data_IF_393419609645
#
_entry.id   IF_393419609645
#
_cell.length_a   1.000
_cell.length_b   1.000
_cell.length_c   1.000
_cell.angle_alpha   90.00
_cell.angle_beta   90.00
_cell.angle_gamma   90.00
#
_symmetry.space_group_name_H-M   'P 1'
#
loop_
_entity.id
_entity.type
_entity.pdbx_description
1 polymer ?
#
# COMPACT_ATOMS: atom_id res chain seq x y z
N UNK A 1 28.56 5.64 9.64
CA UNK A 1 26.78 5.43 9.55
C UNK A 1 25.82 6.11 8.44
N UNK A 2 25.89 5.21 7.30
CA UNK A 2 25.10 5.79 6.45
C UNK A 2 23.65 6.35 6.10
N UNK A 3 23.54 7.30 5.69
CA UNK A 3 22.32 7.88 5.91
C UNK A 3 21.71 8.26 5.05
N UNK A 4 22.56 7.84 3.68
CA UNK A 4 22.08 8.27 2.15
C UNK A 4 22.16 6.61 0.83
N UNK A 5 21.51 5.90 1.62
CA UNK A 5 21.48 4.24 1.10
C UNK A 5 19.60 4.40 -0.24
N UNK A 6 18.78 4.88 0.35
CA UNK A 6 17.78 5.16 -0.33
C UNK A 6 18.22 6.04 -1.94
N UNK A 7 18.31 7.24 -2.01
CA UNK A 7 19.06 8.30 -3.18
C UNK A 7 20.40 6.68 -4.27
N UNK A 8 20.85 6.14 -3.01
CA UNK A 8 21.96 4.83 -3.68
C UNK A 8 21.56 3.79 -4.57
N UNK A 9 20.19 3.60 -3.94
CA UNK A 9 19.20 2.38 -4.88
C UNK A 9 18.44 3.41 -5.95
N UNK A 10 18.70 4.57 -5.65
CA UNK A 10 17.68 5.15 -6.55
C UNK A 10 18.45 6.19 -8.24
N UNK A 11 19.50 6.34 -7.58
CA UNK A 11 20.90 6.99 -8.64
C UNK A 11 22.28 6.28 -9.27
N UNK A 12 21.91 5.22 -8.13
CA UNK A 12 23.01 4.37 -8.71
C UNK A 12 24.54 4.57 -7.90
N UNK A 13 24.61 5.45 -7.23
CA UNK A 13 25.83 5.69 -6.33
C UNK A 13 25.23 5.92 -5.06
N UNK A 14 25.95 5.15 -3.70
CA UNK A 14 25.95 5.73 -2.41
C UNK A 14 27.53 5.92 -2.13
N UNK A 15 27.16 7.10 -1.45
CA UNK A 15 28.31 7.81 -0.28
C UNK A 15 29.08 6.37 0.41
N UNK A 16 30.05 6.21 0.24
CA UNK A 16 31.00 5.59 1.39
C UNK A 16 32.05 6.53 1.43
N UNK A 17 31.58 6.49 3.36
CA UNK A 17 32.89 7.07 3.79
C UNK A 17 33.86 5.75 3.96
N UNK A 18 35.19 5.45 3.20
CA UNK A 18 36.13 4.74 3.01
C UNK A 18 37.45 5.32 4.20
N UNK A 19 37.02 4.61 5.35
CA UNK A 19 38.41 5.37 6.54
C UNK A 19 39.49 4.59 5.91
N UNK A 20 40.33 5.11 5.55
CA UNK A 20 41.99 5.40 5.08
C UNK A 20 42.51 5.32 6.63
N UNK A 21 42.49 4.27 7.32
CA UNK A 21 42.76 3.87 8.87
C UNK A 21 44.33 4.83 9.75
N UNK A 22 44.88 5.16 8.10
CA UNK A 22 46.66 5.95 8.68
C UNK A 22 45.99 7.40 7.68
N UNK A 23 45.36 8.02 7.65
CA UNK A 23 45.34 9.61 6.74
C UNK A 23 44.31 9.97 7.66
N UNK A 24 43.33 9.79 8.81
CA UNK A 24 42.44 10.19 9.00
C UNK A 24 41.74 11.43 8.77
N UNK A 25 41.81 10.98 7.41
CA UNK A 25 40.62 11.96 6.39
C UNK A 25 39.61 10.96 5.86
N UNK A 26 38.64 11.33 6.19
CA UNK A 26 36.97 10.21 5.71
C UNK A 26 36.94 11.30 4.38
N UNK A 27 37.35 11.11 2.67
CA UNK A 27 36.95 11.20 1.57
C UNK A 27 36.09 10.59 1.43
N UNK A 28 34.52 10.92 1.13
CA UNK A 28 33.33 10.21 0.33
C UNK A 28 33.85 9.98 -0.66
N UNK A 29 33.86 9.28 -1.24
CA UNK A 29 33.42 8.18 -2.78
C UNK A 29 32.55 7.93 -2.89
N UNK A 30 32.02 8.30 -4.01
CA UNK A 30 30.91 7.97 -4.66
C UNK A 30 31.33 6.73 -5.39
N UNK A 31 30.92 4.95 -4.70
CA UNK A 31 30.96 4.35 -5.52
C UNK A 31 29.25 3.60 -6.32
N UNK A 32 29.59 3.34 -7.43
CA UNK A 32 28.53 3.18 -8.41
C UNK A 32 27.73 1.86 -7.92
N UNK A 33 26.88 1.46 -7.20
CA UNK A 33 25.98 0.29 -7.06
C UNK A 33 24.66 0.34 -8.05
N UNK A 34 24.95 -0.30 -9.19
CA UNK A 34 24.06 -0.66 -10.18
C UNK A 34 22.90 -1.81 -9.89
N UNK A 35 22.25 -1.54 -8.82
CA UNK A 35 21.33 -2.67 -8.22
C UNK A 35 19.45 -2.89 -8.75
N UNK A 36 19.80 -1.86 -9.70
CA UNK A 36 18.27 -1.14 -10.51
C UNK A 36 16.93 -2.20 -9.73
N UNK A 37 17.04 -2.32 -8.09
CA UNK A 37 16.18 -2.55 -7.95
C UNK A 37 15.13 -2.13 -7.59
N UNK A 38 15.21 -0.68 -7.83
CA UNK A 38 14.02 0.62 -7.55
C UNK A 38 13.35 0.81 -9.03
N UNK A 39 12.46 -0.11 -9.51
CA UNK A 39 11.62 1.15 -10.61
C UNK A 39 10.94 2.31 -10.06
N UNK A 40 10.87 2.86 -10.48
CA UNK A 40 9.71 3.92 -10.15
C UNK A 40 8.23 3.55 -10.32
N UNK A 41 7.63 3.31 -8.93
CA UNK A 41 6.26 2.96 -9.15
C UNK A 41 5.49 3.76 -9.96
N UNK A 42 4.62 3.15 -10.88
CA UNK A 42 3.55 4.24 -11.55
C UNK A 42 2.04 3.90 -10.90
N UNK A 43 1.27 4.94 -10.93
CA UNK A 43 -0.04 5.33 -10.70
C UNK A 43 -0.98 5.29 -11.60
N UNK A 44 -2.12 4.64 -11.11
CA UNK A 44 -2.71 4.04 -12.51
C UNK A 44 -4.29 4.36 -11.40
N UNK A 45 -5.21 5.67 -11.90
CA UNK A 45 -6.77 5.60 -11.54
C UNK A 45 -7.90 4.71 -12.22
N UNK A 46 -8.53 4.15 -11.84
CA UNK A 46 -10.10 3.48 -11.81
C UNK A 46 -10.87 4.14 -10.36
N UNK A 47 -12.41 4.48 -11.97
CA UNK A 47 -13.50 4.68 -11.15
C UNK A 47 -14.20 3.53 -11.64
N UNK A 48 -15.90 3.75 -10.78
CA UNK A 48 -17.29 3.00 -11.17
C UNK A 48 -17.88 3.54 -12.15
N UNK A 49 -18.33 2.82 -13.11
CA UNK A 49 -17.79 1.06 -13.88
C UNK A 49 -17.01 1.14 -13.95
N UNK A 50 -15.69 0.29 -13.56
CA UNK A 50 -14.48 0.27 -14.02
C UNK A 50 -14.95 0.31 -15.97
N UNK A 51 -13.62 1.11 -16.35
CA UNK A 51 -13.23 0.91 -17.82
C UNK A 51 -13.49 -0.67 -18.03
N UNK A 52 -13.97 -1.14 -19.15
CA UNK A 52 -13.87 -2.83 -19.12
C UNK A 52 -12.58 -3.05 -19.58
N UNK A 53 -12.11 -3.66 -18.03
CA UNK A 53 -10.31 -4.11 -17.81
C UNK A 53 -9.88 -5.35 -18.84
N UNK A 54 -8.94 -5.10 -19.81
CA UNK A 54 -8.33 -5.98 -21.05
C UNK A 54 -8.69 -7.62 -19.94
N UNK A 55 -9.72 -8.18 -20.72
CA UNK A 55 -10.02 -9.69 -19.78
C UNK A 55 -9.49 -10.16 -19.24
N UNK A 56 -9.78 -10.25 -17.61
CA UNK A 56 -9.27 -10.69 -16.52
C UNK A 56 -8.70 -12.26 -17.35
N UNK A 57 -7.78 -12.38 -16.65
CA UNK A 57 -7.11 -14.36 -16.73
C UNK A 57 -8.31 -14.73 -16.02
N UNK A 58 -8.53 -15.96 -16.67
CA UNK A 58 -9.53 -16.69 -16.18
C UNK A 58 -8.93 -17.02 -14.86
N UNK A 59 -9.44 -16.79 -14.00
CA UNK A 59 -8.97 -17.61 -12.87
C UNK A 59 -8.39 -19.01 -12.57
N UNK A 60 -7.36 -19.43 -12.70
CA UNK A 60 -7.16 -20.74 -12.55
C UNK A 60 -6.85 -21.32 -11.38
N UNK A 61 -8.64 -22.25 -11.83
CA UNK A 61 -8.96 -22.97 -10.70
C UNK A 61 -10.07 -22.22 -9.95
N UNK A 62 -11.36 -23.68 -9.62
CA UNK A 62 -12.26 -22.73 -8.71
C UNK A 62 -11.77 -23.07 -7.51
N UNK A 63 -11.17 -22.25 -6.64
CA UNK A 63 -10.70 -22.42 -5.10
C UNK A 63 -11.54 -21.04 -4.79
N UNK A 64 -12.31 -20.99 -3.79
CA UNK A 64 -13.08 -19.82 -2.89
C UNK A 64 -12.06 -18.90 -2.41
N UNK A 65 -11.99 -17.90 -2.51
CA UNK A 65 -11.10 -17.04 -1.56
C UNK A 65 -11.20 -17.14 -0.43
N UNK A 66 -9.90 -17.01 0.32
CA UNK A 66 -10.19 -17.32 1.60
C UNK A 66 -9.67 -16.10 2.42
N UNK A 67 -10.31 -15.96 3.32
CA UNK A 67 -9.88 -14.84 4.35
C UNK A 67 -9.31 -15.19 5.72
N UNK A 68 -8.17 -14.54 6.26
CA UNK A 68 -7.22 -15.18 7.22
C UNK A 68 -6.91 -13.54 7.71
N UNK A 69 -6.68 -13.84 9.09
CA UNK A 69 -6.67 -12.80 9.93
C UNK A 69 -5.36 -13.42 10.65
N UNK A 70 -4.19 -12.23 10.80
CA UNK A 70 -3.42 -12.22 11.65
C UNK A 70 -3.24 -11.53 12.68
N UNK A 71 -2.89 -11.95 14.14
CA UNK A 71 -3.08 -10.89 15.21
C UNK A 71 -1.68 -10.49 15.24
N UNK A 72 -1.90 -9.13 15.69
CA UNK A 72 -0.16 -8.54 16.30
C UNK A 72 1.02 -8.39 14.83
N UNK A 73 0.55 -8.83 13.90
CA UNK A 73 1.56 -8.65 12.59
C UNK A 73 1.18 -7.36 11.50
N UNK A 74 2.27 -6.71 11.47
CA UNK A 74 2.32 -5.94 10.03
C UNK A 74 1.83 -6.73 8.86
N UNK A 75 1.00 -5.74 8.26
CA UNK A 75 0.67 -6.17 6.67
C UNK A 75 2.01 -5.96 5.62
N UNK A 76 2.87 -5.28 5.94
CA UNK A 76 4.03 -5.67 4.94
C UNK A 76 4.85 -6.90 5.56
N UNK A 77 4.77 -7.38 6.56
CA UNK A 77 6.02 -8.82 7.31
C UNK A 77 4.73 -9.72 6.31
N UNK A 78 3.12 -9.92 6.63
CA UNK A 78 2.59 -10.62 6.01
C UNK A 78 2.86 -10.99 4.69
N UNK A 79 3.08 -10.05 3.73
CA UNK A 79 3.30 -9.79 2.40
C UNK A 79 4.83 -10.37 2.25
N UNK A 80 5.96 -10.76 2.92
CA UNK A 80 7.06 -10.99 3.45
C UNK A 80 7.26 -12.39 3.05
N UNK A 81 6.30 -12.74 4.09
CA UNK A 81 6.10 -14.44 4.85
C UNK A 81 5.02 -14.82 3.39
N UNK A 82 4.26 -14.32 3.10
CA UNK A 82 3.38 -14.82 1.78
C UNK A 82 4.47 -15.28 0.72
N UNK A 83 5.54 -14.16 0.17
CA UNK A 83 6.16 -14.20 -0.97
C UNK A 83 7.14 -15.62 -0.72
N UNK A 84 7.61 -15.97 0.28
CA UNK A 84 8.58 -16.79 0.73
C UNK A 84 7.79 -18.14 0.53
N UNK A 85 6.45 -18.11 0.69
CA UNK A 85 5.74 -19.13 0.04
C UNK A 85 4.84 -19.59 -0.39
N UNK A 86 4.57 -18.71 -1.56
CA UNK A 86 3.37 -18.54 -2.99
C UNK A 86 4.27 -18.03 -4.24
N UNK A 87 6.18 -18.49 -4.38
CA UNK A 87 6.74 -17.98 -5.44
C UNK A 87 6.03 -18.01 -6.66
N UNK A 88 5.94 -16.80 -6.58
CA UNK A 88 5.01 -16.60 -8.14
C UNK A 88 3.76 -15.55 -8.48
N UNK A 89 3.07 -15.67 -6.96
CA UNK A 89 1.74 -15.10 -6.99
C UNK A 89 1.63 -13.94 -6.70
N UNK A 90 0.44 -13.52 -7.61
CA UNK A 90 0.67 -11.93 -7.80
C UNK A 90 0.05 -11.19 -6.66
N UNK A 91 0.63 -10.32 -5.63
CA UNK A 91 0.02 -10.22 -4.41
C UNK A 91 -0.20 -8.57 -4.13
N UNK A 92 -1.32 -7.94 -3.74
CA UNK A 92 -1.07 -6.46 -3.41
C UNK A 92 -1.22 -6.24 -2.05
N UNK A 93 -1.21 -4.69 -1.48
CA UNK A 93 -1.63 -4.54 -0.48
C UNK A 93 -3.13 -3.45 -1.16
N UNK A 94 -4.21 -3.64 0.33
CA UNK A 94 -5.18 -2.75 -0.21
C UNK A 94 -4.47 -1.56 1.19
N UNK A 95 -4.37 -0.30 0.67
CA UNK A 95 -3.82 0.92 1.52
C UNK A 95 -5.59 1.78 2.08
N UNK A 96 -5.59 2.55 3.03
CA UNK A 96 -7.10 3.29 2.66
C UNK A 96 -6.74 4.69 3.44
N UNK A 97 -6.97 5.66 3.19
CA UNK A 97 -6.82 7.48 3.10
C UNK A 97 -8.40 7.54 4.15
N UNK A 98 -7.99 8.65 4.94
CA UNK A 98 -9.19 9.52 5.44
C UNK A 98 -9.88 10.41 3.82
N UNK A 99 -11.30 10.38 3.72
CA UNK A 99 -12.09 11.56 2.86
C UNK A 99 -11.28 13.14 3.28
N UNK A 100 -10.79 13.66 2.53
CA UNK A 100 -10.50 15.01 3.07
C UNK A 100 -9.24 15.33 3.79
N UNK A 101 -8.38 14.13 3.93
CA UNK A 101 -7.42 14.59 4.91
C UNK A 101 -6.10 15.40 4.04
N UNK A 102 -5.67 16.27 5.14
CA UNK A 102 -4.56 17.79 4.41
C UNK A 102 -3.91 17.43 4.01
N UNK A 103 -3.32 16.13 4.36
CA UNK A 103 -2.12 15.41 4.02
C UNK A 103 -2.23 15.07 2.47
N UNK A 104 -3.74 14.61 2.73
CA UNK A 104 -3.65 13.74 1.32
C UNK A 104 -3.52 12.39 1.34
N UNK A 105 -2.68 12.10 0.12
CA UNK A 105 -1.90 10.92 -0.02
C UNK A 105 -0.52 10.57 0.45
N UNK A 106 -0.19 12.44 1.36
CA UNK A 106 1.41 12.04 1.87
C UNK A 106 1.47 11.41 2.75
N UNK A 107 2.73 10.81 3.32
CA UNK A 107 2.88 10.52 4.57
C UNK A 107 2.85 11.47 5.70
N UNK A 108 2.02 10.58 6.81
CA UNK A 108 1.96 10.93 8.02
C UNK A 108 2.07 10.32 8.91
N UNK A 109 2.93 10.28 9.04
CA UNK A 109 4.13 9.86 10.33
C UNK A 109 3.36 9.78 11.59
N UNK A 110 2.07 10.61 11.80
CA UNK A 110 1.90 10.36 13.19
C UNK A 110 0.35 9.57 12.96
N UNK A 111 0.17 9.21 11.70
CA UNK A 111 -1.30 8.30 11.78
C UNK A 111 -1.17 7.20 11.72
N UNK A 112 0.35 6.98 12.44
CA UNK A 112 -0.03 5.28 13.00
C UNK A 112 1.04 4.58 12.26
N UNK A 113 1.72 2.88 12.69
CA UNK A 113 2.41 1.95 12.37
C UNK A 113 1.69 1.93 11.02
N UNK A 114 0.83 1.59 10.53
CA UNK A 114 0.23 1.42 9.10
C UNK A 114 1.11 2.26 7.95
N UNK A 115 0.67 3.63 8.03
CA UNK A 115 1.21 4.43 7.32
C UNK A 115 2.65 5.07 7.08
N UNK A 116 3.36 4.66 8.81
CA UNK A 116 4.71 4.73 8.67
C UNK A 116 5.45 3.97 8.13
N UNK A 117 4.82 2.54 8.38
CA UNK A 117 5.48 0.86 7.66
C UNK A 117 5.66 1.34 6.04
N UNK A 118 4.32 1.92 4.84
CA UNK A 118 4.65 1.67 4.04
C UNK A 118 5.51 2.67 3.45
N UNK A 119 5.48 3.85 3.81
CA UNK A 119 6.68 5.07 3.53
C UNK A 119 7.66 4.57 3.66
N UNK A 120 7.79 4.20 5.04
CA UNK A 120 9.55 3.71 5.61
C UNK A 120 10.29 2.93 5.23
N UNK A 121 9.77 1.61 4.89
CA UNK A 121 9.91 0.48 4.94
C UNK A 121 9.83 -0.23 2.91
N UNK A 122 8.88 0.45 2.18
CA UNK A 122 8.61 0.87 0.64
C UNK A 122 9.46 2.11 0.04
N UNK A 123 9.24 1.79 -1.62
CA UNK A 123 9.39 2.95 -2.44
C UNK A 123 7.83 3.43 -2.66
N UNK A 124 6.96 3.20 -2.19
CA UNK A 124 5.76 3.80 -2.42
C UNK A 124 5.52 5.03 -2.28
N UNK A 125 6.34 6.15 -1.66
CA UNK A 125 6.13 7.58 -1.46
C UNK A 125 6.40 8.05 -2.55
N UNK A 126 7.61 7.60 -3.43
CA UNK A 126 7.55 7.94 -4.93
C UNK A 126 6.17 7.75 -5.67
N UNK A 127 5.69 6.93 -5.51
CA UNK A 127 4.11 6.66 -5.92
C UNK A 127 3.66 8.21 -5.84
N UNK A 128 3.36 8.07 -4.52
CA UNK A 128 2.78 9.16 -4.13
C UNK A 128 2.84 10.68 -4.45
N UNK A 129 4.04 11.29 -4.75
CA UNK A 129 4.86 11.81 -5.43
C UNK A 129 4.35 12.40 -6.20
N UNK A 130 4.67 11.45 -7.19
CA UNK A 130 4.23 11.56 -8.72
C UNK A 130 2.87 11.08 -9.14
N UNK A 131 2.07 10.62 -8.29
CA UNK A 131 0.53 10.55 -7.96
C UNK A 131 0.19 11.26 -9.37
N UNK A 132 0.23 12.67 -8.84
CA UNK A 132 -0.78 13.93 -9.99
C UNK A 132 -0.06 13.90 -11.32
N UNK A 133 1.11 13.62 -11.77
CA UNK A 133 1.81 13.25 -13.12
C UNK A 133 1.25 12.04 -13.68
N UNK A 134 0.65 10.81 -12.90
CA UNK A 134 0.38 9.85 -13.53
C UNK A 134 -1.33 9.60 -13.85
N UNK A 135 -2.24 10.23 -12.96
CA UNK A 135 -2.99 10.52 -13.47
C UNK A 135 -3.53 11.89 -14.40
N UNK A 136 -4.68 11.70 -15.16
CA UNK A 136 -5.59 12.59 -15.59
C UNK A 136 -6.11 13.78 -14.99
N UNK A 137 -6.77 13.72 -13.62
CA UNK A 137 -6.99 14.29 -12.83
C UNK A 137 -6.21 14.22 -11.17
N UNK A 138 -6.52 15.35 -10.28
CA UNK A 138 -6.00 15.35 -9.01
C UNK A 138 -6.57 13.63 -8.39
N UNK A 139 -5.38 12.88 -7.97
CA UNK A 139 -5.49 12.43 -7.18
C UNK A 139 -6.39 12.05 -5.96
N UNK A 140 -6.71 13.18 -5.08
CA UNK A 140 -7.94 13.31 -3.96
C UNK A 140 -9.54 13.95 -4.46
N UNK A 141 -9.55 14.46 -5.63
CA UNK A 141 -10.50 14.27 -7.06
C UNK A 141 -11.12 12.87 -6.80
N UNK A 142 -10.03 12.52 -7.67
CA UNK A 142 -10.39 10.49 -8.04
C UNK A 142 -10.96 10.13 -6.52
N UNK A 143 -10.23 9.85 -5.62
CA UNK A 143 -10.53 8.94 -4.69
C UNK A 143 -12.05 9.65 -3.61
N UNK A 144 -11.91 11.10 -3.60
CA UNK A 144 -12.93 11.64 -2.60
C UNK A 144 -14.22 11.94 -3.28
N UNK A 145 -14.37 12.17 -4.59
CA UNK A 145 -15.64 12.88 -5.54
C UNK A 145 -16.06 11.70 -5.78
N UNK A 146 -14.63 10.96 -6.86
CA UNK A 146 -15.18 9.95 -7.86
C UNK A 146 -15.55 9.01 -6.96
N UNK A 147 -15.40 8.69 -5.84
CA UNK A 147 -15.18 7.13 -5.53
C UNK A 147 -14.02 6.27 -5.56
N UNK A 148 -13.03 6.62 -6.25
CA UNK A 148 -12.03 5.95 -7.34
C UNK A 148 -11.03 5.01 -6.35
N UNK A 149 -10.30 4.07 -7.16
CA UNK A 149 -9.07 3.29 -6.52
C UNK A 149 -8.00 3.99 -7.52
N UNK A 150 -6.63 4.13 -6.85
CA UNK A 150 -5.61 4.37 -7.19
C UNK A 150 -5.06 3.17 -7.10
N UNK A 151 -4.21 2.42 -8.19
CA UNK A 151 -3.31 1.19 -8.15
C UNK A 151 -2.20 2.10 -8.57
N UNK A 152 -0.71 1.62 -7.13
CA UNK A 152 0.43 1.89 -7.68
C UNK A 152 1.18 0.47 -7.82
N UNK A 153 1.40 0.50 -9.22
CA UNK A 153 2.39 -0.88 -9.19
C UNK A 153 3.93 -1.12 -9.10
N UNK A 154 4.17 -2.11 -8.67
CA UNK A 154 5.46 -2.53 -8.60
C UNK A 154 6.40 -1.75 -7.25
N UNK A 155 5.63 -1.56 -5.92
CA UNK A 155 6.09 -1.00 -5.26
C UNK A 155 6.99 -2.55 -4.34
N UNK A 156 7.88 -1.91 -4.12
CA UNK A 156 9.22 -2.91 -3.47
C UNK A 156 9.30 -2.82 -1.71
N UNK A 157 9.24 -3.77 -0.97
CA UNK A 157 10.21 -3.87 -0.01
C UNK A 157 11.32 -3.92 0.25
N UNK A 158 11.82 -2.61 1.06
CA UNK A 158 13.25 -1.90 0.54
C UNK A 158 13.71 -2.99 2.34
N UNK A 159 12.55 -2.34 3.56
CA UNK A 159 13.12 -2.70 4.48
C UNK A 159 12.75 -3.31 5.66
N UNK A 160 13.17 -4.08 6.45
CA UNK A 160 12.83 -5.28 7.70
C UNK A 160 12.25 -3.78 8.95
N UNK A 161 11.39 -5.03 10.10
CA UNK A 161 10.82 -4.06 10.46
C UNK A 161 11.26 -3.51 11.60
N UNK A 162 10.43 -2.38 12.51
CA UNK A 162 10.87 -1.31 13.13
C UNK A 162 11.90 -1.99 14.22
N UNK A 163 11.48 -3.43 15.08
CA UNK A 163 12.21 -3.84 15.83
C UNK A 163 13.62 -4.01 15.65
N UNK A 164 13.78 -4.18 14.50
CA UNK A 164 15.31 -4.33 13.84
C UNK A 164 16.32 -3.31 13.48
N UNK A 165 15.44 -2.34 13.24
CA UNK A 165 15.53 -1.27 13.16
C UNK A 165 15.53 -0.51 11.57
N UNK A 166 15.00 -1.07 10.93
CA UNK A 166 14.40 -0.81 9.67
C UNK A 166 15.94 -1.42 8.42
N UNK A 167 16.33 -2.82 8.75
CA UNK A 167 17.54 -2.93 8.33
C UNK A 167 16.96 -2.99 6.79
N UNK A 168 18.40 -2.77 5.82
CA UNK A 168 17.89 -3.26 4.40
C UNK A 168 17.68 -4.62 3.95
N UNK A 169 17.08 -5.33 3.30
CA UNK A 169 16.31 -6.40 2.82
C UNK A 169 17.44 -6.93 1.98
N UNK A 170 17.82 -7.98 2.11
CA UNK A 170 18.59 -8.64 0.86
C UNK A 170 17.90 -9.44 0.12
N UNK A 171 16.76 -9.67 0.18
CA UNK A 171 15.90 -10.17 -1.23
C UNK A 171 14.31 -8.88 -0.96
N UNK A 172 14.34 -8.81 -2.06
CA UNK A 172 13.01 -7.40 -2.62
C UNK A 172 11.86 -7.73 -3.19
N UNK A 173 10.99 -8.07 -2.31
CA UNK A 173 9.70 -8.97 -2.34
C UNK A 173 8.88 -7.27 -2.97
N UNK A 174 7.79 -7.73 -4.04
CA UNK A 174 7.57 -6.83 -5.08
C UNK A 174 5.92 -7.02 -4.89
N UNK A 175 5.23 -5.66 -5.19
CA UNK A 175 3.60 -5.87 -4.77
C UNK A 175 3.31 -4.61 -5.10
N UNK A 176 1.45 -4.87 -5.58
CA UNK A 176 0.72 -3.61 -6.26
C UNK A 176 -0.08 -3.03 -5.01
N UNK A 177 0.14 -1.85 -4.86
CA UNK A 177 -0.63 -0.73 -3.57
C UNK A 177 -2.49 -0.56 -4.35
N UNK A 178 -2.86 -0.92 -3.59
CA UNK A 178 -4.58 -0.38 -3.99
C UNK A 178 -4.86 0.61 -3.01
N UNK A 179 -4.87 1.90 -3.39
CA UNK A 179 -5.17 2.93 -2.41
C UNK A 179 -6.76 3.46 -2.40
N UNK A 180 -7.53 3.94 -1.46
CA UNK A 180 -8.95 3.82 -1.60
C UNK A 180 -9.11 5.00 -0.64
N UNK A 181 -10.32 6.24 -0.88
CA UNK A 181 -10.57 6.63 0.25
C UNK A 181 -11.58 6.18 1.10
N UNK A 182 -11.82 6.47 2.50
CA UNK A 182 -12.80 6.24 3.29
C UNK A 182 -13.25 7.41 3.98
N UNK A 183 -14.84 7.43 4.34
CA UNK A 183 -15.28 8.38 5.39
C UNK A 183 -14.60 8.59 6.38
N UNK A 184 -13.86 9.88 6.56
CA UNK A 184 -13.24 9.83 8.04
C UNK A 184 -14.23 10.42 9.25
N UNK A 185 -15.24 10.36 9.26
CA UNK A 185 -16.49 10.49 10.31
C UNK A 185 -17.72 9.52 9.98
N UNK A 186 -17.89 8.41 9.71
CA UNK A 186 -18.99 7.50 9.40
C UNK A 186 -19.94 7.90 10.99
N UNK A 187 -21.28 8.29 9.77
CA UNK A 187 -21.89 8.13 11.43
C UNK A 187 -22.23 6.74 12.14
N UNK A 188 -22.20 6.81 13.08
CA UNK A 188 -22.78 5.40 14.29
C UNK A 188 -23.69 5.64 15.14
N UNK A 189 -24.23 4.47 15.32
CA UNK A 189 -25.76 4.81 16.38
C UNK A 189 -25.27 4.02 17.31
N UNK A 190 -26.09 4.12 18.35
CA UNK A 190 -25.84 4.08 19.86
C UNK A 190 -25.07 2.23 19.82
N UNK A 191 -25.68 1.53 18.94
CA UNK A 191 -25.28 0.27 19.18
C UNK A 191 -24.26 0.18 18.39
N UNK A 192 -22.76 1.00 18.02
CA UNK A 192 -22.06 0.91 16.95
C UNK A 192 -21.96 0.45 15.95
N UNK A 193 -23.54 0.77 14.90
CA UNK A 193 -23.39 0.26 13.17
C UNK A 193 -23.21 1.79 12.63
N UNK A 194 -23.51 1.17 11.77
CA UNK A 194 -23.80 2.87 10.78
C UNK A 194 -25.04 3.34 10.79
N UNK A 195 -25.13 4.50 11.15
CA UNK A 195 -26.29 5.10 11.33
C UNK A 195 -27.47 5.74 10.51
N UNK A 196 -26.60 5.15 8.83
CA UNK A 196 -27.61 5.06 7.67
C UNK A 196 -26.99 3.81 6.87
N UNK A 197 -28.14 3.36 6.40
CA UNK A 197 -27.73 2.21 4.84
C UNK A 197 -26.59 3.10 4.29
N UNK A 198 -26.96 3.99 3.61
CA UNK A 198 -26.22 4.98 2.89
C UNK A 198 -24.51 4.71 2.85
N UNK A 199 -24.02 5.05 4.17
CA UNK A 199 -23.23 5.39 4.47
C UNK A 199 -22.47 3.56 4.78
N UNK A 200 -23.04 2.66 5.23
CA UNK A 200 -22.40 1.67 4.85
C UNK A 200 -22.20 0.95 3.27
N UNK A 201 -23.09 1.48 2.28
CA UNK A 201 -23.16 1.02 1.34
C UNK A 201 -21.72 1.71 0.75
N UNK A 202 -21.90 3.32 0.60
CA UNK A 202 -20.99 4.05 0.17
C UNK A 202 -18.81 3.04 0.89
N UNK A 203 -19.19 2.80 1.81
CA UNK A 203 -17.80 2.29 2.20
C UNK A 203 -17.58 0.36 1.37
N UNK A 204 -18.85 0.11 1.29
CA UNK A 204 -18.78 -1.75 0.24
C UNK A 204 -18.93 -1.34 -1.13
N UNK A 205 -19.10 0.13 -1.73
CA UNK A 205 -19.01 -0.10 -2.85
C UNK A 205 -17.29 0.50 -2.76
N UNK A 206 -16.57 1.19 -2.63
CA UNK A 206 -15.31 1.39 -2.75
C UNK A 206 -14.57 0.14 -2.10
N UNK A 207 -14.63 -0.41 -1.21
CA UNK A 207 -13.67 -1.99 -1.08
C UNK A 207 -14.29 -2.80 -2.54
N UNK A 208 -15.72 -3.13 -2.81
CA UNK A 208 -15.90 -3.69 -4.00
C UNK A 208 -14.85 -3.08 -5.39
N UNK A 209 -15.10 -1.84 -5.22
CA UNK A 209 -14.53 -1.63 -6.60
C UNK A 209 -13.06 -1.65 -6.61
N UNK A 210 -12.20 -2.04 -5.33
CA UNK A 210 -10.82 -2.32 -5.32
C UNK A 210 -10.31 -3.99 -5.29
N UNK A 211 -11.31 -4.85 -4.87
CA UNK A 211 -11.32 -5.83 -5.41
C UNK A 211 -11.61 -6.21 -6.41
N UNK A 212 -12.47 -5.52 -7.23
CA UNK A 212 -12.76 -5.78 -8.71
C UNK A 212 -11.49 -5.49 -9.41
N UNK A 213 -10.98 -4.29 -8.94
CA UNK A 213 -9.45 -3.60 -10.20
C UNK A 213 -8.52 -4.97 -9.61
N UNK A 214 -8.40 -5.40 -8.07
CA UNK A 214 -7.58 -6.11 -8.04
C UNK A 214 -7.68 -7.37 -8.15
N UNK A 215 -8.61 -8.10 -9.00
CA UNK A 215 -9.36 -9.56 -9.27
C UNK A 215 -8.98 -9.12 -10.97
N UNK A 216 -8.83 -8.05 -11.85
CA UNK A 216 -8.95 -7.79 -13.04
C UNK A 216 -7.36 -7.53 -13.32
N UNK A 217 -6.46 -7.34 -12.46
CA UNK A 217 -5.11 -7.28 -12.92
C UNK A 217 -4.42 -8.42 -12.09
N UNK A 218 -5.33 -9.77 -11.72
CA UNK A 218 -4.81 -10.84 -11.80
C UNK A 218 -3.99 -10.94 -10.39
N UNK A 219 -4.62 -10.30 -9.34
CA UNK A 219 -3.82 -9.88 -8.00
C UNK A 219 -4.77 -11.33 -7.29
N UNK A 220 -3.59 -12.54 -6.88
CA UNK A 220 -3.92 -13.60 -6.25
C UNK A 220 -4.21 -13.52 -4.69
N UNK A 221 -3.90 -12.58 -3.69
CA UNK A 221 -3.41 -12.06 -2.57
C UNK A 221 -3.77 -10.65 -2.41
N UNK A 222 -4.73 -10.25 -1.67
CA UNK A 222 -4.79 -9.12 -1.31
C UNK A 222 -4.59 -9.00 0.32
N UNK A 223 -3.52 -8.09 0.82
CA UNK A 223 -3.22 -7.96 2.36
C UNK A 223 -3.84 -6.27 2.62
N UNK A 224 -4.24 -6.87 4.12
CA UNK A 224 -5.33 -5.25 4.24
C UNK A 224 -5.05 -4.94 5.72
N UNK A 225 -4.82 -3.96 6.38
CA UNK A 225 -4.75 -3.72 7.70
C UNK A 225 -6.27 -3.53 7.93
N UNK A 226 -6.40 -3.23 9.56
CA UNK A 226 -7.93 -2.90 9.61
C UNK A 226 -8.39 -2.12 9.03
N UNK A 227 -9.43 -2.38 7.92
CA UNK A 227 -9.95 -1.45 7.13
C UNK A 227 -10.71 -0.38 7.62
N UNK A 228 -10.46 1.05 7.69
CA UNK A 228 -10.74 2.00 8.23
C UNK A 228 -10.69 1.91 10.11
N UNK A 229 -10.35 1.49 10.75
CA UNK A 229 -10.36 0.70 12.28
C UNK A 229 -9.65 1.74 12.70
N UNK A 230 -8.31 2.55 12.22
CA UNK A 230 -7.46 3.28 11.80
C UNK A 230 -7.83 5.05 13.12
N UNK A 231 -7.09 5.17 13.81
CA UNK A 231 -7.41 6.63 14.16
C UNK A 231 -7.99 7.69 13.66
N UNK A 232 -8.16 7.38 12.20
CA UNK A 232 -8.54 9.01 11.32
C UNK A 232 -10.37 8.28 11.05
N UNK A 233 -10.67 7.13 10.65
CA UNK A 233 -11.46 7.06 9.82
C UNK A 233 -12.70 6.54 11.37
N UNK A 234 -12.42 5.49 12.05
CA UNK A 234 -13.29 5.09 13.30
C UNK A 234 -14.20 4.42 12.78
N UNK A 235 -14.13 3.60 11.78
CA UNK A 235 -15.84 2.60 11.08
C UNK A 235 -15.61 1.67 12.37
N UNK A 236 -17.24 1.22 12.44
CA UNK A 236 -17.55 0.08 13.38
C UNK A 236 -16.94 -1.15 12.18
N UNK A 237 -16.40 -2.05 13.95
CA UNK A 237 -15.42 -2.79 13.66
C UNK A 237 -15.99 -4.06 12.59
N UNK A 238 -17.37 -4.23 13.45
CA UNK A 238 -18.16 -5.41 13.19
C UNK A 238 -18.80 -5.34 11.64
N UNK A 239 -19.22 -4.16 11.16
CA UNK A 239 -19.46 -3.84 10.04
C UNK A 239 -19.02 -3.67 9.12
N UNK A 240 -17.79 -3.39 9.08
CA UNK A 240 -16.61 -3.94 8.18
C UNK A 240 -16.08 -5.09 7.77
N UNK A 241 -16.17 -5.98 9.44
CA UNK A 241 -15.70 -7.18 8.86
C UNK A 241 -17.00 -7.96 8.17
N UNK A 242 -18.33 -7.63 8.50
CA UNK A 242 -19.16 -8.25 7.60
C UNK A 242 -19.17 -7.69 6.02
N UNK A 243 -18.73 -6.43 6.22
CA UNK A 243 -18.78 -5.94 4.29
C UNK A 243 -17.16 -6.69 3.86
N UNK A 244 -16.60 -7.17 4.28
CA UNK A 244 -15.27 -7.94 4.01
C UNK A 244 -15.94 -9.49 3.77
N UNK A 245 -16.40 -9.62 4.77
CA UNK A 245 -17.11 -11.48 4.65
C UNK A 245 -17.74 -11.43 3.47
N UNK A 246 -19.04 -10.59 3.32
CA UNK A 246 -19.48 -11.25 2.16
C UNK A 246 -19.05 -10.80 0.59
N UNK A 247 -18.13 -9.95 0.78
CA UNK A 247 -17.20 -9.70 -0.79
C UNK A 247 -16.51 -11.08 -1.08
N UNK A 248 -16.27 -11.93 -0.44
CA UNK A 248 -15.37 -12.93 -0.77
C UNK A 248 -16.17 -13.98 -1.70
N UNK A 249 -17.94 -13.95 -1.70
CA UNK A 249 -18.98 -15.03 -2.34
C UNK A 249 -18.94 -14.22 -4.10
#
# INVERSE_FOLDING_TARGET
VAVSTLQGCLHGFVASAVSDFRSGVAEAQAVRHGCFHISDPISVGFTFPPEPVPRAMPAGGKRAAQLRCFDGVHPIDVLLQLEDRTSGSSMAMLHFVPEGEPLGLLPNLAAGPEVESLTLRTNFFQAIEGVDRHLHCPATRLLDHEGGVICSSNVAILRGDASTGFRWLDHIARFDVFTISLPRHPGVDKWGRYSTEDARELVRQRVQLAFAVAAARGVEVLVSSPLGLSRNCKHPPLEIADILHKMKH
#
